data_IF_737756944624
#
_entry.id   IF_737756944624
#
_cell.length_a   1.000
_cell.length_b   1.000
_cell.length_c   1.000
_cell.angle_alpha   90.00
_cell.angle_beta   90.00
_cell.angle_gamma   90.00
#
_symmetry.space_group_name_H-M   'P 1'
#
loop_
_entity.id
_entity.type
_entity.pdbx_description
1 polymer ?
#
# COMPACT_ATOMS: atom_id res chain seq x y z
N UNK A 1 20.15 -1.26 -2.41
CA UNK A 1 18.95 -1.08 -1.95
C UNK A 1 18.12 -2.39 -2.81
N UNK A 2 17.68 -3.15 -1.77
CA UNK A 2 16.35 -4.52 -2.11
C UNK A 2 15.32 -4.29 -1.98
N UNK A 3 13.95 -4.36 -2.64
CA UNK A 3 13.01 -4.64 -2.43
C UNK A 3 12.39 -6.07 -2.17
N UNK A 4 11.67 -6.17 -1.22
CA UNK A 4 10.65 -7.50 -0.87
C UNK A 4 9.48 -7.06 -1.37
N UNK A 5 8.81 -7.98 -1.95
CA UNK A 5 7.14 -7.95 -2.08
C UNK A 5 6.44 -8.78 -0.89
N UNK A 6 5.72 -8.81 -0.14
CA UNK A 6 4.95 -9.37 1.05
C UNK A 6 3.45 -9.38 0.59
N UNK A 7 2.94 -10.50 0.81
CA UNK A 7 1.58 -10.19 1.56
C UNK A 7 1.28 -10.83 3.21
N UNK A 8 0.86 -9.33 3.24
CA UNK A 8 0.99 -9.27 4.37
C UNK A 8 -0.72 -9.02 4.92
N UNK A 9 -1.55 -9.94 4.60
CA UNK A 9 -2.92 -9.97 4.63
C UNK A 9 -3.83 -10.49 3.66
N UNK A 10 -3.88 -11.86 3.93
CA UNK A 10 -5.03 -12.31 3.00
C UNK A 10 -6.28 -12.26 3.08
N UNK A 11 -7.14 -11.31 2.01
CA UNK A 11 -8.40 -11.25 2.38
C UNK A 11 -9.39 -11.72 1.70
N UNK A 12 -11.09 -12.30 1.17
CA UNK A 12 -11.56 -12.30 0.87
C UNK A 12 -11.34 -13.11 -0.83
N UNK A 13 -11.73 -14.17 -1.41
CA UNK A 13 -11.87 -14.78 -2.10
C UNK A 13 -12.16 -14.00 -3.95
N UNK A 14 -11.29 -13.79 -4.68
CA UNK A 14 -11.29 -13.09 -5.68
C UNK A 14 -11.43 -14.36 -7.56
N UNK A 15 -12.42 -14.51 -7.70
CA UNK A 15 -12.28 -15.27 -9.13
C UNK A 15 -11.95 -14.92 -9.86
N UNK A 16 -11.04 -15.50 -10.80
CA UNK A 16 -10.19 -14.99 -12.21
C UNK A 16 -11.52 -14.63 -12.78
N UNK A 17 -11.43 -13.48 -13.74
CA UNK A 17 -12.43 -12.60 -14.76
C UNK A 17 -12.07 -13.39 -16.21
N UNK A 18 -12.52 -14.53 -16.61
CA UNK A 18 -12.42 -14.62 -18.16
C UNK A 18 -10.54 -15.27 -18.40
N UNK A 19 -10.09 -14.76 -19.86
CA UNK A 19 -9.01 -15.17 -20.23
C UNK A 19 -7.89 -13.91 -19.52
N UNK A 20 -8.06 -14.02 -18.11
CA UNK A 20 -6.67 -13.53 -17.45
C UNK A 20 -5.76 -14.13 -18.00
N UNK A 21 -4.91 -13.92 -18.96
CA UNK A 21 -3.62 -14.39 -19.59
C UNK A 21 -2.66 -14.34 -17.63
N UNK A 22 -2.83 -16.04 -17.63
CA UNK A 22 -1.73 -16.57 -16.74
C UNK A 22 -0.76 -16.70 -17.60
N UNK A 23 0.28 -16.04 -18.19
CA UNK A 23 1.48 -15.86 -18.05
C UNK A 23 2.84 -16.48 -17.26
N UNK A 24 2.59 -17.57 -17.47
CA UNK A 24 3.77 -19.10 -16.83
C UNK A 24 3.64 -18.71 -15.47
N UNK A 25 3.07 -18.13 -14.48
CA UNK A 25 3.34 -18.58 -13.27
C UNK A 25 2.22 -19.54 -12.54
N UNK A 26 2.45 -20.46 -11.51
CA UNK A 26 1.62 -20.71 -10.99
C UNK A 26 0.55 -20.05 -10.55
N UNK A 27 -0.98 -20.41 -10.60
CA UNK A 27 -2.00 -19.51 -10.63
C UNK A 27 -2.66 -19.02 -9.28
N UNK A 28 -2.54 -17.68 -9.21
CA UNK A 28 -2.19 -17.12 -8.06
C UNK A 28 -2.90 -17.21 -6.80
N UNK A 29 -2.88 -17.02 -5.55
CA UNK A 29 -3.79 -17.20 -4.21
C UNK A 29 -4.99 -16.46 -4.69
N UNK A 30 -6.49 -16.94 -4.93
CA UNK A 30 -7.40 -16.55 -5.11
C UNK A 30 -8.13 -15.39 -3.90
N UNK A 31 -7.47 -14.94 -3.25
CA UNK A 31 -7.84 -14.09 -2.68
C UNK A 31 -6.72 -12.51 -3.04
N UNK A 32 -7.69 -11.42 -2.05
CA UNK A 32 -6.99 -10.22 -2.08
C UNK A 32 -6.09 -10.23 -1.37
N UNK A 33 -5.32 -9.18 -1.75
CA UNK A 33 -4.13 -9.34 -1.10
C UNK A 33 -3.63 -8.20 -0.29
N UNK A 34 -2.99 -7.96 1.08
CA UNK A 34 -2.41 -6.60 1.53
C UNK A 34 -0.89 -6.51 1.11
N UNK A 35 -0.84 -6.11 -0.13
CA UNK A 35 0.67 -6.03 -0.70
C UNK A 35 1.20 -4.80 0.00
N UNK A 36 2.76 -5.89 0.92
CA UNK A 36 3.28 -4.25 1.61
C UNK A 36 4.57 -4.34 0.84
N UNK A 37 5.55 -3.58 1.12
CA UNK A 37 7.16 -4.03 0.54
C UNK A 37 7.83 -3.73 1.78
N UNK A 38 9.20 -4.67 2.07
CA UNK A 38 9.72 -4.45 2.88
C UNK A 38 11.32 -3.86 2.14
N UNK A 39 11.97 -2.59 2.06
CA UNK A 39 12.61 -2.34 1.59
C UNK A 39 14.35 -2.27 2.63
N UNK A 40 15.21 -2.89 2.13
CA UNK A 40 16.31 -3.21 2.81
C UNK A 40 17.12 -1.88 1.69
N UNK A 41 17.65 -0.69 2.57
CA UNK A 41 17.84 0.25 2.30
C UNK A 41 19.35 0.20 2.59
N UNK A 42 20.68 1.63 2.24
CA UNK A 42 21.95 1.81 2.16
C UNK A 42 22.08 2.03 3.63
N UNK A 43 21.44 3.43 3.70
CA UNK A 43 21.54 3.98 5.24
C UNK A 43 20.28 3.99 6.16
N UNK A 44 18.89 3.83 5.61
CA UNK A 44 17.95 4.02 6.31
C UNK A 44 17.39 2.78 7.56
N UNK A 45 18.15 2.28 7.00
CA UNK A 45 18.19 0.28 7.57
C UNK A 45 16.76 -0.16 6.64
N UNK A 46 15.66 -1.06 7.46
CA UNK A 46 14.50 -1.52 7.07
C UNK A 46 13.35 -0.43 6.84
N UNK A 47 12.96 -0.25 5.59
CA UNK A 47 11.50 0.87 6.00
C UNK A 47 10.51 -0.53 4.98
N UNK A 48 9.29 -0.23 5.42
CA UNK A 48 7.98 -0.88 5.15
C UNK A 48 7.26 -0.15 4.23
N UNK A 49 6.62 -0.04 3.48
CA UNK A 49 6.16 0.04 2.60
C UNK A 49 4.49 -0.09 2.94
N UNK A 50 3.53 0.52 3.55
CA UNK A 50 2.56 0.09 4.22
C UNK A 50 2.37 -0.96 5.42
N UNK A 51 1.60 -1.82 6.09
CA UNK A 51 1.82 -2.76 7.36
C UNK A 51 1.23 -3.71 7.38
N UNK A 52 -0.37 -3.68 6.20
CA UNK A 52 -1.26 -4.83 6.16
C UNK A 52 -2.01 -5.25 7.48
N UNK A 53 -2.35 -6.38 7.95
CA UNK A 53 -2.66 -6.86 9.05
C UNK A 53 -1.98 -7.13 10.22
N UNK A 54 -1.97 -6.73 11.15
CA UNK A 54 -0.74 -6.89 12.49
C UNK A 54 -0.98 -7.77 13.07
N UNK A 55 -0.25 -8.47 14.19
CA UNK A 55 -0.43 -9.57 14.96
C UNK A 55 -1.56 -9.27 15.86
N UNK A 56 -1.93 -8.18 16.46
CA UNK A 56 -2.85 -7.82 17.10
C UNK A 56 -4.73 -8.27 16.50
N UNK A 57 -4.44 -7.97 15.05
CA UNK A 57 -5.84 -7.90 13.95
C UNK A 57 -5.54 -9.78 13.80
N UNK A 58 -4.78 -10.27 13.84
CA UNK A 58 -4.77 -11.79 13.57
C UNK A 58 -5.36 -12.39 14.90
N UNK A 59 -5.16 -11.82 16.23
CA UNK A 59 -5.92 -12.52 17.37
C UNK A 59 -6.44 -12.12 18.09
N UNK A 60 -6.80 -10.67 17.98
CA UNK A 60 -8.18 -10.92 18.59
C UNK A 60 -8.82 -9.77 17.36
N UNK A 61 -9.38 -10.06 15.98
CA UNK A 61 -9.68 -9.48 14.99
C UNK A 61 -10.91 -8.56 15.18
N UNK A 62 -11.86 -8.95 16.44
CA UNK A 62 -13.57 -8.27 16.25
C UNK A 62 -13.06 -7.20 17.00
N UNK A 63 -11.92 -7.22 17.59
CA UNK A 63 -11.60 -5.75 18.93
C UNK A 63 -10.57 -4.61 17.83
N UNK A 64 -10.06 -5.42 16.94
CA UNK A 64 -8.64 -4.52 16.24
C UNK A 64 -9.64 -3.90 14.74
N UNK A 65 -10.38 -4.52 14.07
CA UNK A 65 -11.07 -4.59 13.02
C UNK A 65 -12.45 -4.36 12.52
N UNK A 66 -13.35 -5.13 13.80
CA UNK A 66 -14.70 -4.53 13.65
C UNK A 66 -15.20 -5.67 13.25
N UNK A 67 -16.44 -6.06 13.60
CA UNK A 67 -16.92 -7.18 13.20
C UNK A 67 -18.10 -7.13 11.39
N UNK A 68 -18.47 -5.45 11.38
CA UNK A 68 -18.59 -5.44 10.11
C UNK A 68 -17.63 -5.30 9.24
N UNK A 69 -16.24 -4.94 8.96
CA UNK A 69 -15.07 -4.84 8.50
C UNK A 69 -14.77 -6.59 8.32
N UNK A 70 -14.69 -7.20 9.15
CA UNK A 70 -14.56 -8.95 8.95
C UNK A 70 -15.53 -9.63 8.13
N UNK A 71 -16.49 -9.10 8.83
CA UNK A 71 -17.95 -9.74 7.40
C UNK A 71 -17.75 -9.56 6.03
N UNK A 72 -17.17 -8.57 5.79
CA UNK A 72 -16.96 -7.67 4.59
C UNK A 72 -15.50 -8.48 3.66
N UNK A 73 -14.59 -8.23 4.78
CA UNK A 73 -12.74 -8.29 3.88
C UNK A 73 -12.86 -9.67 4.09
N UNK A 74 -13.28 -10.78 4.92
CA UNK A 74 -13.14 -12.11 5.31
C UNK A 74 -11.72 -12.76 5.50
N UNK A 75 -10.56 -12.00 6.36
CA UNK A 75 -9.43 -12.22 6.32
C UNK A 75 -9.25 -13.47 6.75
N UNK A 76 -7.83 -14.14 5.87
CA UNK A 76 -7.51 -15.75 6.35
C UNK A 76 -7.16 -15.26 7.74
N UNK A 77 -6.86 -14.78 8.42
CA UNK A 77 -6.08 -14.52 9.80
C UNK A 77 -4.89 -15.42 10.10
N UNK A 78 -4.01 -15.34 9.30
CA UNK A 78 -3.11 -16.27 9.17
C UNK A 78 -1.58 -15.55 9.73
N UNK A 79 -1.41 -15.69 10.86
CA UNK A 79 -0.27 -15.29 11.94
C UNK A 79 1.23 -15.16 10.99
N UNK A 80 1.16 -15.89 10.19
CA UNK A 80 2.73 -15.77 8.82
C UNK A 80 2.95 -15.25 7.97
N UNK A 81 1.27 -14.59 7.75
CA UNK A 81 1.31 -12.90 6.65
C UNK A 81 1.32 -12.22 7.51
N UNK A 82 2.11 -11.85 8.79
CA UNK A 82 1.74 -10.81 9.23
C UNK A 82 3.54 -9.80 8.56
N UNK A 83 3.33 -8.93 8.72
CA UNK A 83 4.82 -8.39 8.97
C UNK A 83 5.87 -8.50 9.06
N UNK A 84 5.65 -8.36 10.38
CA UNK A 84 6.15 -8.73 11.59
C UNK A 84 6.82 -10.49 11.24
N UNK A 85 6.30 -11.03 11.42
CA UNK A 85 6.77 -12.84 10.90
C UNK A 85 7.28 -12.98 9.43
N UNK A 86 6.54 -12.05 8.41
CA UNK A 86 7.89 -11.85 7.69
C UNK A 86 9.24 -10.94 7.62
N UNK A 87 9.56 -10.30 8.42
CA UNK A 87 10.69 -9.05 8.44
C UNK A 87 11.54 -10.58 9.18
N UNK A 88 10.91 -11.58 10.55
CA UNK A 88 11.96 -12.16 11.16
C UNK A 88 12.31 -13.57 10.16
N UNK A 89 11.25 -13.79 9.11
CA UNK A 89 11.96 -15.54 7.89
C UNK A 89 12.62 -14.53 7.36
N UNK A 90 13.18 -13.00 7.09
CA UNK A 90 13.94 -12.70 5.80
C UNK A 90 15.41 -12.69 6.50
N UNK A 91 15.05 -12.95 8.12
CA UNK A 91 16.23 -13.15 8.74
C UNK A 91 16.87 -11.60 9.46
N UNK A 92 15.82 -10.43 9.36
CA UNK A 92 15.86 -9.82 9.99
C UNK A 92 15.11 -9.17 11.30
N UNK A 93 15.63 -8.45 12.28
CA UNK A 93 14.85 -8.24 13.48
C UNK A 93 14.01 -7.15 13.42
N UNK A 94 12.38 -7.24 13.83
CA UNK A 94 11.50 -6.07 13.84
C UNK A 94 12.09 -4.97 14.19
N UNK A 95 13.36 -4.42 15.48
CA UNK A 95 13.52 -3.45 15.88
C UNK A 95 14.54 -2.95 14.63
N UNK A 96 14.85 -3.51 13.85
CA UNK A 96 15.57 -2.66 12.43
C UNK A 96 14.57 -1.95 11.43
N UNK A 97 13.70 -2.41 11.95
CA UNK A 97 12.48 -1.34 11.17
C UNK A 97 12.56 -0.09 11.50
N UNK A 98 13.07 0.82 10.67
CA UNK A 98 13.09 2.44 11.47
C UNK A 98 12.37 2.94 10.77
N UNK A 99 11.66 2.96 9.45
CA UNK A 99 10.72 3.66 8.94
C UNK A 99 9.41 2.74 8.07
N UNK A 100 8.40 3.28 8.73
CA UNK A 100 6.83 3.05 7.60
C UNK A 100 6.31 4.17 7.33
N UNK A 101 6.23 3.81 5.46
CA UNK A 101 5.41 4.90 4.91
C UNK A 101 4.07 4.17 4.31
N UNK A 102 3.70 5.03 4.61
CA UNK A 102 2.08 4.34 4.48
C UNK A 102 1.52 5.36 3.56
N UNK A 103 0.78 4.07 2.66
CA UNK A 103 0.17 5.03 1.45
C UNK A 103 -1.27 5.57 1.82
N UNK A 104 -1.97 5.07 2.93
CA UNK A 104 -2.84 5.87 3.62
C UNK A 104 -3.62 5.54 5.24
N UNK A 105 -4.57 5.97 5.76
CA UNK A 105 -4.58 5.44 7.07
C UNK A 105 -5.73 4.24 7.27
N UNK A 106 -6.34 3.03 6.32
CA UNK A 106 -7.22 2.44 6.84
C UNK A 106 -6.65 1.23 7.27
N UNK A 107 -7.53 0.40 7.68
CA UNK A 107 -6.83 -0.53 8.68
C UNK A 107 -6.85 -1.35 8.52
N UNK A 108 -6.04 -2.37 7.10
CA UNK A 108 -5.47 -2.46 6.08
C UNK A 108 -4.46 -2.55 6.10
N UNK A 109 -3.60 -1.36 5.80
CA UNK A 109 -1.90 -0.62 5.61
C UNK A 109 -2.10 -0.56 6.96
N UNK A 110 -2.47 -0.28 8.16
CA UNK A 110 -2.17 0.35 9.83
C UNK A 110 -2.23 -0.49 10.16
N UNK A 111 -2.42 -2.01 10.24
CA UNK A 111 -2.80 -3.05 10.95
C UNK A 111 -1.24 -3.34 11.82
N UNK A 112 -0.29 -3.48 11.33
CA UNK A 112 1.16 -3.90 12.04
C UNK A 112 1.91 -2.18 12.40
N UNK A 113 1.17 -1.38 12.52
CA UNK A 113 1.73 -0.43 13.71
C UNK A 113 2.29 -0.70 14.48
N UNK A 114 1.59 -1.35 15.61
CA UNK A 114 1.97 -1.79 17.00
C UNK A 114 2.81 -2.77 17.10
N UNK A 115 3.22 -3.81 16.18
CA UNK A 115 3.69 -4.57 15.68
C UNK A 115 5.61 -3.96 15.29
N UNK A 116 5.67 -2.93 15.54
CA UNK A 116 7.15 -1.86 15.10
C UNK A 116 6.66 -0.30 15.69
N UNK A 117 6.41 0.05 17.15
CA UNK A 117 6.21 0.81 17.63
C UNK A 117 8.02 1.87 18.00
N UNK A 118 8.43 1.57 17.50
CA UNK A 118 9.51 2.31 17.60
C UNK A 118 9.95 3.31 16.17
N UNK A 119 9.57 2.51 15.33
CA UNK A 119 9.33 2.81 13.99
C UNK A 119 8.64 4.19 13.40
N UNK A 120 9.77 5.23 12.88
CA UNK A 120 9.33 6.34 12.68
C UNK A 120 7.97 6.41 11.31
N UNK A 121 6.69 6.69 11.63
CA UNK A 121 5.51 6.52 10.19
C UNK A 121 5.56 7.75 9.64
N UNK A 122 5.54 7.83 8.40
CA UNK A 122 5.38 8.71 7.23
C UNK A 122 4.25 8.68 6.37
N UNK A 123 3.46 9.85 6.19
CA UNK A 123 1.97 9.82 5.91
C UNK A 123 2.30 11.32 4.71
N UNK A 124 1.15 11.00 3.72
CA UNK A 124 1.24 12.63 3.21
C UNK A 124 0.68 13.33 3.91
N UNK A 125 1.32 14.74 3.38
CA UNK A 125 0.81 16.16 4.45
C UNK A 125 -0.71 15.97 4.28
N UNK A 126 -1.65 16.17 3.49
CA UNK A 126 -3.16 16.13 3.37
C UNK A 126 -3.77 14.54 4.65
N UNK A 127 -3.38 13.60 4.30
CA UNK A 127 -3.65 12.26 4.97
C UNK A 127 -3.70 12.41 6.36
N UNK A 128 -2.34 13.22 6.84
CA UNK A 128 -1.81 13.03 8.27
C UNK A 128 -3.07 14.65 8.35
N UNK A 129 -3.22 15.66 8.15
CA UNK A 129 -4.32 16.91 7.83
C UNK A 129 -5.32 16.23 8.27
N UNK A 130 -6.18 15.06 7.61
CA UNK A 130 -7.57 14.43 7.55
C UNK A 130 -7.78 13.93 9.18
N UNK A 131 -6.62 13.39 9.78
CA UNK A 131 -6.74 12.82 10.99
C UNK A 131 -6.62 13.53 12.24
N UNK A 132 -5.32 14.66 11.83
CA UNK A 132 -5.10 15.38 12.77
C UNK A 132 -5.59 16.79 13.06
N UNK A 133 -6.43 17.25 12.03
CA UNK A 133 -7.80 18.61 12.06
C UNK A 133 -8.78 18.27 12.44
N UNK A 134 -9.31 18.37 13.29
CA UNK A 134 -10.82 19.04 13.42
C UNK A 134 -11.82 19.30 12.61
N UNK A 135 -11.35 19.92 12.37
CA UNK A 135 -11.95 20.92 10.65
C UNK A 135 -11.87 20.75 9.26
N UNK A 136 -10.83 19.97 9.23
CA UNK A 136 -10.59 19.04 7.98
C UNK A 136 -11.80 18.51 7.31
N UNK A 137 -11.73 18.70 6.12
CA UNK A 137 -13.27 17.76 5.22
C UNK A 137 -12.75 16.11 5.58
N UNK A 138 -13.92 15.75 6.05
CA UNK A 138 -13.94 13.73 6.48
C UNK A 138 -12.88 14.07 7.20
N UNK A 139 -12.52 14.55 8.19
CA UNK A 139 -12.20 14.16 9.71
C UNK A 139 -12.87 13.29 10.48
N UNK A 140 -14.01 13.44 10.86
CA UNK A 140 -14.35 12.11 11.25
C UNK A 140 -14.15 10.79 10.85
N UNK A 141 -14.71 10.95 9.66
CA UNK A 141 -14.60 9.54 8.84
C UNK A 141 -13.34 9.28 8.41
N UNK A 142 -11.97 9.71 8.20
CA UNK A 142 -11.17 9.34 8.17
C UNK A 142 -10.53 8.81 9.46
N UNK A 143 -10.37 9.49 10.56
CA UNK A 143 -10.33 9.35 11.83
C UNK A 143 -10.62 8.01 12.07
N UNK A 144 -12.64 7.73 11.83
CA UNK A 144 -12.87 6.22 11.66
C UNK A 144 -12.36 5.32 11.32
N UNK A 145 -11.65 5.07 10.44
CA UNK A 145 -11.27 4.00 9.36
C UNK A 145 -9.87 4.01 9.98
N UNK A 146 -9.04 5.09 10.73
CA UNK A 146 -7.61 5.09 10.87
C UNK A 146 -8.24 4.26 12.90
N UNK A 147 -7.71 2.85 13.04
CA UNK A 147 -8.37 1.85 14.07
C UNK A 147 -7.61 2.70 15.66
N UNK A 148 -8.49 2.63 16.67
CA UNK A 148 -8.11 2.95 17.60
C UNK A 148 -7.61 1.89 18.10
N UNK A 149 -7.22 0.32 17.86
CA UNK A 149 -6.22 -0.12 18.57
C UNK A 149 -4.49 -0.28 17.63
N UNK A 150 -5.03 0.28 16.24
CA UNK A 150 -3.63 0.77 15.53
C UNK A 150 -3.24 1.71 16.23
N UNK A 151 -3.38 2.95 16.94
CA UNK A 151 -2.85 4.37 17.02
C UNK A 151 -2.70 4.07 18.65
N UNK A 152 -3.28 3.26 19.64
CA UNK A 152 -2.97 2.95 20.52
C UNK A 152 -1.75 3.08 20.93
N UNK A 153 -0.96 3.16 20.54
CA UNK A 153 0.52 2.73 21.60
C UNK A 153 1.14 3.86 20.82
N UNK A 154 0.49 5.24 20.32
CA UNK A 154 1.26 6.65 20.38
C UNK A 154 2.20 6.74 18.74
N UNK A 155 1.53 5.97 17.78
CA UNK A 155 2.47 6.27 16.19
C UNK A 155 3.09 7.50 16.09
N UNK A 156 4.65 7.30 15.73
CA UNK A 156 5.14 8.72 15.47
C UNK A 156 4.83 8.97 13.80
N UNK A 157 3.55 9.69 13.79
CA UNK A 157 3.15 9.85 12.71
C UNK A 157 3.37 11.42 12.25
N UNK A 158 4.88 11.25 11.18
CA UNK A 158 5.51 12.72 10.62
C UNK A 158 5.02 13.05 9.01
N UNK A 159 4.24 13.97 8.90
CA UNK A 159 3.97 14.35 7.56
C UNK A 159 5.70 14.69 6.80
N UNK A 160 5.17 13.78 5.68
CA UNK A 160 6.15 14.08 4.62
C UNK A 160 6.35 15.36 4.14
N UNK A 161 7.59 15.98 3.79
CA UNK A 161 8.32 16.86 3.03
C UNK A 161 7.87 17.06 1.73
N UNK A 162 6.91 18.39 1.11
CA UNK A 162 6.12 18.42 -0.14
C UNK A 162 7.38 19.04 -0.48
N UNK A 163 7.44 18.63 -1.79
CA UNK A 163 8.29 19.37 -3.32
C UNK A 163 7.58 19.86 -3.92
N UNK A 164 7.30 21.33 -4.18
CA UNK A 164 6.10 21.58 -5.09
C UNK A 164 6.76 22.41 -6.25
N UNK A 165 8.46 22.22 -6.57
CA UNK A 165 8.71 22.43 -7.82
C UNK A 165 9.32 21.92 -8.82
N UNK A 166 9.46 20.30 -8.01
CA UNK A 166 9.69 18.99 -8.98
C UNK A 166 8.59 18.21 -9.13
N UNK A 167 7.76 17.90 -10.21
CA UNK A 167 6.70 17.46 -10.63
C UNK A 167 7.49 15.73 -10.71
N UNK A 168 6.69 14.55 -10.24
CA UNK A 168 6.93 13.38 -10.39
C UNK A 168 6.18 12.98 -11.69
N UNK A 169 6.98 12.45 -12.49
CA UNK A 169 6.02 12.16 -13.96
C UNK A 169 4.74 12.77 -14.23
N UNK A 170 4.66 14.35 -14.28
CA UNK A 170 3.39 15.21 -14.15
C UNK A 170 2.60 14.91 -12.96
N UNK A 171 2.70 14.54 -11.64
CA UNK A 171 2.17 14.48 -10.23
C UNK A 171 2.86 15.44 -9.78
N UNK A 172 1.97 16.55 -9.06
CA UNK A 172 2.74 17.50 -8.43
C UNK A 172 2.17 17.00 -7.10
N UNK A 173 2.69 17.99 -6.13
CA UNK A 173 2.61 17.61 -4.98
C UNK A 173 3.51 16.47 -3.97
N UNK A 174 4.32 15.67 -4.92
CA UNK A 174 5.10 14.72 -4.59
C UNK A 174 5.57 15.01 -3.03
N UNK A 175 5.99 14.02 -2.07
CA UNK A 175 6.48 14.50 -0.94
C UNK A 175 7.68 13.62 -0.51
N UNK A 176 9.04 13.98 0.40
CA UNK A 176 9.70 13.45 0.59
C UNK A 176 9.50 12.47 2.33
N UNK A 177 9.83 11.24 2.75
CA UNK A 177 9.71 10.90 4.20
C UNK A 177 11.13 11.83 4.80
N UNK A 178 10.53 12.38 5.49
CA UNK A 178 11.61 13.26 6.52
C UNK A 178 12.75 12.83 7.24
N UNK A 179 14.29 13.08 6.60
CA UNK A 179 15.16 11.85 7.32
C UNK A 179 15.56 11.04 6.97
N UNK A 180 15.13 10.25 5.37
CA UNK A 180 14.96 9.86 5.21
C UNK A 180 16.35 9.46 3.71
N UNK A 181 17.09 8.80 3.71
CA UNK A 181 18.63 9.15 2.59
C UNK A 181 17.92 8.63 1.27
N UNK A 182 16.90 7.23 1.14
CA UNK A 182 16.31 7.06 0.19
C UNK A 182 15.63 7.33 -0.71
N UNK A 183 15.73 6.99 -2.21
CA UNK A 183 14.58 7.91 -3.31
C UNK A 183 13.38 7.31 -3.04
N UNK A 184 12.61 7.41 -2.02
CA UNK A 184 11.09 7.12 -1.69
C UNK A 184 10.40 9.02 -1.75
N UNK A 185 8.94 8.19 -2.49
CA UNK A 185 8.57 9.66 -2.75
C UNK A 185 6.91 8.91 -1.86
N UNK A 186 5.82 9.70 -1.32
CA UNK A 186 4.73 9.77 -1.32
C UNK A 186 4.06 10.51 -2.91
N UNK A 187 3.46 9.88 -3.84
CA UNK A 187 2.83 10.36 -5.01
C UNK A 187 1.17 11.11 -4.60
N UNK A 188 0.78 11.71 -4.37
CA UNK A 188 -0.55 12.25 -4.70
C UNK A 188 -1.40 11.72 -4.99
N UNK A 189 -2.28 10.81 -4.66
CA UNK A 189 -3.16 9.81 -5.52
C UNK A 189 -4.81 9.62 -4.71
N UNK A 190 -5.41 11.29 -4.67
CA UNK A 190 -6.55 11.36 -4.10
C UNK A 190 -7.68 10.73 -4.66
N UNK A 191 -8.57 10.43 -4.00
CA UNK A 191 -10.32 9.87 -3.61
C UNK A 191 -10.40 9.05 -3.10
N UNK A 192 -10.21 7.74 -2.82
CA UNK A 192 -10.18 6.53 -2.06
C UNK A 192 -9.87 7.08 -0.80
N UNK A 193 -9.16 8.08 -0.22
CA UNK A 193 -8.95 8.55 0.71
C UNK A 193 -8.52 9.98 0.44
N UNK A 194 -8.73 10.78 1.62
CA UNK A 194 -8.70 12.58 1.38
C UNK A 194 -7.32 13.04 1.17
N UNK A 195 -6.13 12.31 1.33
CA UNK A 195 -4.14 12.10 1.59
C UNK A 195 -4.03 11.69 0.87
N UNK A 196 -4.63 10.37 0.35
CA UNK A 196 -4.19 9.29 -0.24
C UNK A 196 -2.71 9.53 -1.22
N UNK A 197 -1.96 8.67 -1.34
CA UNK A 197 -0.64 8.26 -1.90
C UNK A 197 -0.48 7.31 -2.15
N UNK A 198 0.47 7.21 -3.43
CA UNK A 198 1.30 5.61 -3.80
C UNK A 198 2.50 6.40 -3.34
N UNK A 199 3.32 5.01 -2.80
CA UNK A 199 4.69 5.39 -2.85
C UNK A 199 5.42 4.96 -3.81
N UNK A 200 6.45 5.69 -4.45
CA UNK A 200 7.35 5.43 -5.55
C UNK A 200 9.02 5.21 -4.69
N UNK A 201 9.17 3.89 -5.49
CA UNK A 201 11.03 3.83 -4.71
C UNK A 201 11.46 3.84 -5.79
N UNK A 202 12.79 4.18 -6.02
CA UNK A 202 13.77 4.30 -7.05
C UNK A 202 14.72 2.76 -6.88
N UNK A 203 14.40 2.11 -7.89
CA UNK A 203 15.35 0.79 -7.96
C UNK A 203 16.80 1.22 -8.37
N UNK A 204 17.62 0.29 -7.85
CA UNK A 204 19.29 0.42 -8.14
C UNK A 204 19.12 0.81 -9.53
N UNK A 205 18.18 0.12 -10.38
CA UNK A 205 18.74 0.27 -11.99
C UNK A 205 18.50 1.75 -12.30
N UNK A 206 18.01 2.54 -11.77
CA UNK A 206 17.74 3.82 -11.85
C UNK A 206 15.84 3.53 -12.24
N UNK A 207 15.17 2.64 -12.70
CA UNK A 207 13.52 2.19 -12.53
C UNK A 207 13.06 2.87 -11.61
N UNK A 208 11.56 3.29 -11.42
CA UNK A 208 10.60 3.82 -10.46
C UNK A 208 9.80 2.26 -10.08
N UNK A 209 9.19 1.97 -8.75
CA UNK A 209 8.39 0.85 -8.43
C UNK A 209 7.60 1.83 -7.57
N UNK A 210 6.12 1.98 -8.43
CA UNK A 210 4.95 2.82 -7.74
C UNK A 210 3.95 2.18 -7.16
N UNK A 211 3.96 2.03 -5.76
CA UNK A 211 2.93 1.26 -5.14
C UNK A 211 1.90 2.02 -5.04
N UNK A 212 0.80 2.20 -5.76
CA UNK A 212 -0.11 3.05 -6.16
C UNK A 212 -1.47 2.78 -4.37
N UNK A 213 -1.24 2.05 -3.92
CA UNK A 213 -1.97 1.66 -2.61
C UNK A 213 -3.87 1.46 -3.09
N UNK A 214 -4.60 2.73 -2.73
CA UNK A 214 -6.39 2.06 -2.72
C UNK A 214 -6.27 2.65 -3.84
N UNK A 215 -5.94 3.27 -5.12
CA UNK A 215 -6.18 4.19 -6.34
C UNK A 215 -6.96 3.36 -7.39
N UNK A 216 -6.32 2.31 -7.30
CA UNK A 216 -7.09 1.15 -8.00
C UNK A 216 -6.79 -0.34 -7.55
N UNK A 217 -7.95 -1.25 -7.61
CA UNK A 217 -7.55 -2.76 -7.20
C UNK A 217 -7.61 -3.68 -7.49
N UNK A 218 -7.72 -3.34 -9.22
CA UNK A 218 -7.63 -4.70 -10.01
C UNK A 218 -7.08 -4.03 -11.15
N UNK A 219 -5.97 -4.73 -11.64
CA UNK A 219 -4.53 -4.42 -13.15
C UNK A 219 -5.69 -4.36 -14.22
N UNK A 220 -6.74 -4.91 -14.21
CA UNK A 220 -7.59 -4.60 -15.44
C UNK A 220 -8.17 -3.06 -15.40
N UNK A 221 -8.29 -2.29 -14.38
CA UNK A 221 -8.69 -1.22 -14.55
C UNK A 221 -7.15 0.03 -15.11
N UNK A 222 -6.44 -0.17 -15.28
CA UNK A 222 -5.18 0.22 -15.54
C UNK A 222 -4.75 -0.18 -16.59
N UNK A 223 -4.53 -1.52 -17.12
CA UNK A 223 -3.82 -2.38 -18.06
C UNK A 223 -4.91 -2.47 -19.58
N UNK A 224 -6.76 -2.41 -19.11
CA UNK A 224 -7.23 -2.54 -20.19
C UNK A 224 -7.64 -1.07 -20.54
N UNK A 225 -8.22 -1.15 -22.46
CA UNK A 225 -9.17 -0.36 -22.42
C UNK A 225 -10.32 -0.44 -23.41
N UNK A 226 -11.46 -0.32 -22.61
CA UNK A 226 -11.88 0.42 -21.73
C UNK A 226 -11.21 0.03 -20.44
N UNK A 227 -11.44 0.95 -19.37
CA UNK A 227 -10.79 0.43 -17.91
C UNK A 227 -12.10 -0.82 -17.65
N UNK A 228 -11.52 -1.68 -16.73
CA UNK A 228 -12.43 -2.80 -16.29
C UNK A 228 -12.23 -3.32 -15.43
N UNK A 229 -12.91 -3.06 -14.13
CA UNK A 229 -12.94 -3.00 -12.61
C UNK A 229 -13.28 -4.71 -12.14
N UNK A 230 -12.96 -5.15 -11.49
CA UNK A 230 -13.31 -6.35 -11.25
C UNK A 230 -14.34 -6.68 -9.89
N UNK A 231 -15.63 -7.24 -10.72
CA UNK A 231 -16.98 -7.46 -9.87
C UNK A 231 -16.90 -7.25 -8.38
N UNK A 232 -15.76 -7.83 -8.10
CA UNK A 232 -15.97 -7.75 -6.14
C UNK A 232 -15.44 -6.89 -5.53
N UNK A 233 -14.35 -6.12 -6.31
CA UNK A 233 -13.65 -5.06 -5.88
C UNK A 233 -14.48 -3.65 -6.07
N UNK A 234 -15.22 -3.65 -7.52
CA UNK A 234 -16.20 -2.55 -7.49
C UNK A 234 -16.92 -1.97 -6.07
N UNK A 235 -17.91 -2.45 -5.81
CA UNK A 235 -18.66 -2.41 -4.63
C UNK A 235 -17.60 -1.87 -3.41
N UNK A 236 -16.51 -2.66 -3.06
CA UNK A 236 -15.68 -2.35 -2.27
C UNK A 236 -15.17 -0.83 -2.45
N UNK A 237 -14.18 -0.64 -3.34
CA UNK A 237 -14.24 0.98 -3.58
C UNK A 237 -15.12 1.88 -3.81
N UNK A 238 -15.86 1.96 -4.23
CA UNK A 238 -17.68 2.80 -4.03
C UNK A 238 -17.52 2.94 -2.27
N UNK A 239 -17.79 1.86 -1.23
CA UNK A 239 -18.18 2.27 -0.06
C UNK A 239 -16.98 2.63 0.47
N UNK A 240 -15.72 2.67 -0.15
CA UNK A 240 -14.39 3.09 0.81
C UNK A 240 -14.26 4.35 0.23
N UNK A 241 -14.06 4.69 -1.00
CA UNK A 241 -13.41 6.20 -1.36
C UNK A 241 -14.40 7.29 -1.12
N UNK A 242 -13.60 8.11 -0.34
CA UNK A 242 -13.95 9.42 -0.10
C UNK A 242 -14.64 10.79 -1.21
N UNK A 243 -13.71 10.49 -2.20
CA UNK A 243 -14.25 11.49 -3.55
C UNK A 243 -14.17 10.00 -5.37
N UNK A 244 -15.02 9.88 -5.06
CA UNK A 244 -14.90 9.09 -6.49
C UNK A 244 -14.87 9.71 -7.86
N UNK A 245 -14.81 11.27 -7.96
CA UNK A 245 -14.22 12.10 -9.12
C UNK A 245 -13.27 11.64 -8.99
N UNK A 246 -12.27 12.33 -7.94
CA UNK A 246 -11.23 12.23 -7.45
C UNK A 246 -10.15 11.14 -7.89
N UNK A 247 -11.00 9.95 -7.39
CA UNK A 247 -10.56 8.62 -7.74
C UNK A 247 -10.19 8.32 -9.24
N UNK A 248 -11.49 8.29 -9.73
CA UNK A 248 -11.65 8.12 -11.53
C UNK A 248 -10.22 8.55 -12.28
N UNK A 249 -10.02 10.26 -11.75
CA UNK A 249 -9.21 10.96 -12.29
C UNK A 249 -7.85 10.43 -11.96
N UNK A 250 -7.05 10.05 -10.94
CA UNK A 250 -6.11 9.36 -10.39
C UNK A 250 -5.80 8.08 -11.30
N UNK A 251 -6.86 7.66 -11.56
CA UNK A 251 -7.06 6.42 -12.15
C UNK A 251 -5.96 6.62 -13.41
N UNK A 252 -7.15 7.47 -14.32
CA UNK A 252 -6.96 7.78 -15.72
C UNK A 252 -5.37 8.35 -15.60
N UNK A 253 -4.98 9.03 -14.98
CA UNK A 253 -3.54 9.42 -14.92
C UNK A 253 -2.01 8.21 -14.74
N UNK A 254 -2.47 7.19 -13.99
CA UNK A 254 -1.46 6.10 -13.73
C UNK A 254 -2.05 5.47 -14.79
N UNK A 255 -3.23 5.41 -15.94
CA UNK A 255 -3.34 4.53 -16.93
C UNK A 255 -2.09 5.34 -17.95
N UNK A 256 -1.99 6.40 -17.47
CA UNK A 256 -1.25 7.09 -18.88
C UNK A 256 0.07 7.30 -18.53
N UNK A 257 0.47 7.27 -16.97
CA UNK A 257 1.76 7.29 -16.39
C UNK A 257 2.11 5.38 -16.75
N UNK A 258 1.40 4.69 -16.67
CA UNK A 258 1.77 3.08 -16.83
C UNK A 258 2.26 3.28 -18.68
N UNK A 259 1.24 3.90 -19.06
CA UNK A 259 1.65 3.92 -20.77
C UNK A 259 2.55 4.27 -21.69
N UNK A 260 2.67 5.77 -21.15
CA UNK A 260 3.49 6.58 -21.30
C UNK A 260 4.58 6.22 -20.56
N UNK A 261 5.05 5.66 -19.71
CA UNK A 261 6.72 5.65 -18.72
C UNK A 261 6.68 4.13 -18.20
N UNK A 262 6.20 3.03 -19.82
CA UNK A 262 6.58 1.81 -18.60
C UNK A 262 8.09 1.53 -18.72
N UNK A 263 8.87 1.89 -19.31
CA UNK A 263 10.63 1.69 -19.27
C UNK A 263 10.97 2.38 -18.10
N UNK A 264 10.23 3.05 -17.52
CA UNK A 264 10.65 3.79 -16.34
C UNK A 264 9.59 3.93 -15.27
N UNK A 265 8.48 3.16 -15.05
CA UNK A 265 7.73 3.44 -13.65
C UNK A 265 7.16 2.03 -13.67
N UNK A 266 7.19 0.66 -12.92
CA UNK A 266 6.12 0.00 -12.66
C UNK A 266 5.21 -0.02 -11.20
N UNK A 267 3.87 0.07 -12.22
CA UNK A 267 2.97 0.72 -10.92
C UNK A 267 1.97 -1.49 -10.72
N UNK A 268 1.83 -1.16 -9.57
CA UNK A 268 1.01 -1.98 -8.88
C UNK A 268 0.04 -1.41 -7.58
N UNK A 269 -1.28 -2.14 -7.30
CA UNK A 269 -2.10 -2.14 -6.47
C UNK A 269 -1.11 -2.82 -5.25
N UNK A 270 -2.89 -2.56 -4.28
CA UNK A 270 -2.45 -2.92 -2.82
C UNK A 270 -2.94 -4.40 -2.59
N UNK A 271 -4.20 -4.55 -3.16
CA UNK A 271 -5.10 -5.45 -3.24
C UNK A 271 -5.49 -6.77 -4.51
N UNK A 272 -4.30 -6.40 -5.19
CA UNK A 272 -4.14 -7.39 -6.69
C UNK A 272 -3.46 -8.52 -6.40
N UNK A 273 -3.82 -9.91 -6.25
CA UNK A 273 -3.29 -10.57 -6.59
C UNK A 273 -2.42 -11.58 -7.74
N UNK A 274 -2.76 -10.87 -8.61
CA UNK A 274 -1.81 -11.22 -9.78
C UNK A 274 -0.69 -10.08 -9.88
N UNK A 275 -0.88 -8.97 -9.48
CA UNK A 275 0.36 -7.68 -9.86
C UNK A 275 1.01 -8.62 -8.72
N UNK A 276 0.89 -9.06 -7.26
CA UNK A 276 1.49 -9.69 -6.33
C UNK A 276 2.91 -10.61 -7.01
N UNK A 277 1.93 -11.34 -7.89
CA UNK A 277 2.38 -12.60 -8.23
C UNK A 277 3.49 -12.96 -9.07
N UNK A 278 3.20 -11.48 -9.94
CA UNK A 278 3.87 -11.26 -11.47
C UNK A 278 5.41 -10.81 -10.38
N UNK A 279 5.19 -9.80 -9.71
CA UNK A 279 6.37 -8.94 -9.18
C UNK A 279 7.11 -9.86 -8.43
N UNK A 280 6.64 -11.02 -7.53
CA UNK A 280 7.46 -12.03 -6.47
C UNK A 280 8.20 -13.12 -7.30
N UNK A 281 7.67 -13.20 -8.39
CA UNK A 281 8.45 -13.83 -9.92
C UNK A 281 9.03 -13.62 -10.12
N UNK A 282 9.39 -12.07 -10.44
CA UNK A 282 10.48 -11.86 -10.77
C UNK A 282 11.71 -11.28 -10.30
N UNK A 283 11.53 -11.48 -8.35
CA UNK A 283 12.19 -11.00 -7.37
C UNK A 283 13.50 -12.57 -7.19
N UNK A 284 12.90 -13.60 -7.41
CA UNK A 284 13.23 -14.54 -7.76
C UNK A 284 14.02 -15.36 -8.73
N UNK A 285 14.14 -14.24 -10.09
CA UNK A 285 15.15 -15.07 -11.11
C UNK A 285 16.55 -13.94 -11.07
N UNK A 286 17.02 -12.88 -9.78
CA UNK A 286 18.18 -12.28 -10.13
C UNK A 286 18.79 -12.83 -9.21
N UNK A 287 19.81 -13.86 -9.75
CA UNK A 287 20.90 -14.67 -9.05
C UNK A 287 21.35 -13.93 -7.94
N UNK A 288 21.86 -14.60 -6.82
CA UNK A 288 22.81 -13.65 -5.88
C UNK A 288 23.98 -14.25 -6.51
N UNK A 289 24.73 -13.07 -6.60
CA UNK A 289 26.33 -13.08 -6.53
C UNK A 289 26.95 -13.45 -5.56
#
# INVERSE_FOLDING_TARGET
MRVHHLNCGSLREIPPLGDTPAAGAAAPQRAAVCHCLLIETDEDGLVLVDTGLGTADLRHPERSLGADWLARARPALDPEESALHQVVRLGHAPRDVRHIVLTHLHRDHTGGLPDFPHAQVHVHPDEYRAVSDPTAPHHHGSLARFMPAHRAHGPLLTPARVDEHTPWFGFTGAARPQGMASELLLVPLPGHSAGHAGVAVRGGDGRWLLHAGDAYMYHGEIEHTPPFPHPVFEPVQEGAQTDGTARVATRDRLRALRRDHADEVTVFSAHDPWELARLTATDRTVPTA
#
